data_IF_490986455584
#
_entry.id   IF_490986455584
#
_cell.length_a   1.000
_cell.length_b   1.000
_cell.length_c   1.000
_cell.angle_alpha   90.00
_cell.angle_beta   90.00
_cell.angle_gamma   90.00
#
_symmetry.space_group_name_H-M   'P 1'
#
loop_
_entity.id
_entity.type
_entity.pdbx_description
1 polymer ?
#
# COMPACT_ATOMS: atom_id res chain seq x y z
N UNK A 1 1.67 -26.02 -2.98
CA UNK A 1 2.40 -27.11 -3.02
C UNK A 1 1.76 -27.04 -1.25
N UNK A 2 1.62 -28.79 -0.98
CA UNK A 2 1.26 -28.71 0.56
C UNK A 2 2.47 -28.36 1.87
N UNK A 3 2.41 -27.56 2.81
CA UNK A 3 3.22 -27.43 3.95
C UNK A 3 3.87 -28.87 4.26
N UNK A 4 4.83 -29.67 4.38
CA UNK A 4 4.98 -30.56 5.12
C UNK A 4 4.59 -30.73 6.65
N UNK A 5 4.07 -31.16 7.76
CA UNK A 5 3.72 -31.23 8.81
C UNK A 5 4.36 -32.51 8.92
N UNK A 6 5.45 -32.20 10.30
CA UNK A 6 6.65 -33.30 10.83
C UNK A 6 5.11 -34.62 11.28
N UNK A 7 5.80 -35.63 10.50
CA UNK A 7 4.85 -36.80 10.96
C UNK A 7 4.91 -37.15 12.73
N UNK A 8 3.45 -37.28 12.95
CA UNK A 8 3.23 -37.64 14.46
C UNK A 8 3.94 -39.20 14.46
N UNK A 9 4.36 -39.76 13.84
CA UNK A 9 5.49 -40.95 14.13
C UNK A 9 6.83 -40.97 14.61
N UNK A 10 7.02 -39.57 14.04
CA UNK A 10 8.51 -38.69 14.92
C UNK A 10 8.22 -37.96 16.26
N UNK A 11 7.10 -37.29 16.14
CA UNK A 11 6.53 -36.56 16.67
C UNK A 11 5.56 -36.27 18.06
N UNK A 12 5.42 -35.90 18.92
CA UNK A 12 4.32 -35.52 20.04
C UNK A 12 4.25 -33.99 19.83
N UNK A 13 3.13 -33.60 19.68
CA UNK A 13 2.51 -32.24 20.10
C UNK A 13 1.70 -32.29 21.17
N UNK A 14 2.18 -30.83 22.12
CA UNK A 14 1.18 -30.47 23.25
C UNK A 14 0.69 -29.54 23.11
N UNK A 15 -0.99 -29.41 23.72
CA UNK A 15 -1.74 -28.36 23.77
C UNK A 15 -1.15 -27.00 23.98
N UNK A 16 0.36 -26.88 24.95
CA UNK A 16 1.02 -25.91 25.19
C UNK A 16 1.76 -25.14 24.70
N UNK A 17 1.78 -25.61 23.06
CA UNK A 17 3.03 -24.88 22.32
C UNK A 17 4.01 -25.55 22.41
N UNK A 18 3.97 -27.21 22.83
CA UNK A 18 5.66 -27.79 22.87
C UNK A 18 4.99 -28.83 22.08
N UNK A 19 6.48 -28.88 21.39
CA UNK A 19 6.25 -30.20 20.35
C UNK A 19 8.19 -31.38 20.85
N UNK A 20 7.70 -32.82 21.20
CA UNK A 20 8.71 -33.45 21.53
C UNK A 20 9.00 -34.27 20.48
N UNK A 21 10.37 -34.44 20.54
CA UNK A 21 11.06 -35.32 19.54
C UNK A 21 11.08 -37.30 19.76
N UNK A 22 10.66 -38.03 19.53
CA UNK A 22 10.71 -39.08 20.07
C UNK A 22 12.03 -39.86 20.02
N UNK A 23 12.71 -39.25 18.95
CA UNK A 23 13.70 -39.99 18.39
C UNK A 23 15.01 -39.47 19.18
N UNK A 24 14.89 -37.96 19.62
CA UNK A 24 15.99 -37.35 20.81
C UNK A 24 15.46 -37.49 21.94
N UNK A 25 14.27 -38.06 22.37
CA UNK A 25 14.15 -38.15 23.69
C UNK A 25 14.11 -37.04 24.44
N UNK A 26 13.92 -35.47 23.78
CA UNK A 26 13.66 -34.14 24.10
C UNK A 26 12.67 -33.49 23.69
N UNK A 27 12.34 -32.30 24.22
CA UNK A 27 11.70 -31.31 23.35
C UNK A 27 12.82 -30.46 21.77
N UNK A 28 11.89 -30.77 21.21
CA UNK A 28 12.32 -30.23 19.72
C UNK A 28 13.00 -28.36 20.43
N UNK A 29 13.89 -27.64 20.08
CA UNK A 29 14.05 -26.40 20.23
C UNK A 29 13.79 -25.38 19.32
N UNK A 30 13.27 -24.95 19.73
CA UNK A 30 12.57 -23.33 18.90
C UNK A 30 13.65 -22.49 18.74
N UNK A 31 13.47 -21.94 17.70
CA UNK A 31 14.23 -20.79 17.11
C UNK A 31 13.58 -19.55 16.84
N UNK A 32 14.26 -18.73 16.38
CA UNK A 32 13.08 -16.98 16.38
C UNK A 32 13.53 -17.39 14.69
N UNK A 33 12.36 -17.08 14.05
CA UNK A 33 12.47 -16.49 12.59
C UNK A 33 13.10 -15.17 12.32
N UNK A 34 13.20 -14.60 10.86
CA UNK A 34 13.60 -13.55 10.96
C UNK A 34 12.86 -12.74 11.02
N UNK A 35 11.43 -12.63 11.26
CA UNK A 35 10.59 -11.82 12.13
C UNK A 35 10.06 -12.03 13.30
N UNK A 36 11.12 -12.13 14.33
CA UNK A 36 10.67 -12.46 15.36
C UNK A 36 9.79 -13.70 15.97
N UNK A 37 9.34 -14.69 15.12
CA UNK A 37 8.33 -15.37 15.80
C UNK A 37 8.81 -16.60 15.80
N UNK A 38 8.32 -17.45 16.52
CA UNK A 38 9.10 -18.60 17.15
C UNK A 38 8.55 -19.57 16.07
N UNK A 39 9.75 -20.27 15.62
CA UNK A 39 9.77 -21.25 14.36
C UNK A 39 10.73 -22.84 15.16
N UNK A 40 10.76 -23.78 14.31
CA UNK A 40 11.26 -25.00 14.41
C UNK A 40 11.68 -25.06 13.19
N UNK A 41 12.92 -25.86 13.14
CA UNK A 41 13.14 -26.51 12.02
C UNK A 41 13.65 -27.89 12.05
N UNK A 42 13.27 -28.57 10.75
CA UNK A 42 12.92 -29.95 10.66
C UNK A 42 13.44 -30.88 9.11
N UNK A 43 13.98 -31.75 8.89
CA UNK A 43 14.20 -32.03 7.82
C UNK A 43 13.25 -33.06 7.17
N UNK A 44 12.94 -32.90 6.28
CA UNK A 44 12.34 -32.98 5.09
C UNK A 44 12.36 -33.31 4.02
N UNK A 45 12.44 -34.43 2.72
CA UNK A 45 12.98 -34.77 1.72
C UNK A 45 14.58 -34.30 1.75
N UNK A 46 15.14 -34.37 2.57
CA UNK A 46 16.93 -33.99 2.87
C UNK A 46 16.93 -32.52 2.53
N UNK A 47 15.82 -31.65 3.04
CA UNK A 47 16.23 -30.31 3.39
C UNK A 47 15.11 -30.06 4.34
N UNK A 48 16.20 -28.98 5.03
CA UNK A 48 15.92 -27.73 6.38
C UNK A 48 14.34 -27.44 5.57
N UNK A 49 13.50 -27.73 6.08
CA UNK A 49 12.56 -26.88 6.41
C UNK A 49 11.69 -25.89 7.62
N UNK A 50 11.48 -24.64 7.56
CA UNK A 50 11.07 -23.63 9.19
C UNK A 50 9.49 -24.13 8.83
N UNK A 51 9.04 -23.82 10.14
CA UNK A 51 7.75 -23.61 10.10
C UNK A 51 8.02 -23.17 11.30
N UNK A 52 6.11 -21.98 11.29
CA UNK A 52 6.18 -21.39 12.57
C UNK A 52 5.74 -22.72 13.37
N UNK A 53 5.49 -22.20 14.98
CA UNK A 53 5.07 -23.11 15.83
C UNK A 53 3.76 -22.91 16.08
N UNK A 54 3.16 -21.84 15.97
CA UNK A 54 1.75 -22.03 16.23
C UNK A 54 1.35 -22.53 14.96
N UNK A 55 1.54 -22.17 13.37
CA UNK A 55 0.83 -22.85 12.55
C UNK A 55 0.85 -24.35 13.00
N UNK A 56 2.14 -24.82 13.59
CA UNK A 56 2.50 -26.29 13.71
C UNK A 56 1.29 -26.89 14.63
N UNK A 57 0.87 -26.44 16.04
CA UNK A 57 -0.02 -26.66 16.77
C UNK A 57 -1.50 -26.69 16.51
N UNK A 58 -1.85 -25.41 15.59
CA UNK A 58 -2.99 -25.19 15.41
C UNK A 58 -3.08 -26.18 14.16
N UNK A 59 -2.30 -26.41 13.54
CA UNK A 59 -2.96 -27.58 12.18
C UNK A 59 -2.87 -29.19 12.91
N UNK A 60 -1.92 -29.61 13.51
CA UNK A 60 -1.76 -30.91 14.02
C UNK A 60 -3.50 -30.85 14.85
N UNK A 61 -3.49 -30.18 15.89
CA UNK A 61 -4.95 -30.36 16.65
C UNK A 61 -6.26 -30.11 16.00
N UNK A 62 -6.28 -29.57 14.94
CA UNK A 62 -7.64 -29.17 14.05
C UNK A 62 -7.49 -30.04 12.64
N UNK A 63 -6.22 -31.11 12.80
CA UNK A 63 -6.32 -31.62 11.48
C UNK A 63 -6.34 -31.38 10.01
N UNK A 64 -6.26 -29.92 10.21
CA UNK A 64 -6.30 -29.31 8.88
C UNK A 64 -5.22 -28.30 8.60
N UNK A 65 -4.75 -27.97 7.58
CA UNK A 65 -4.28 -26.63 7.19
C UNK A 65 -5.20 -25.73 7.53
N UNK A 66 -4.27 -24.76 7.52
CA UNK A 66 -4.99 -23.06 7.48
C UNK A 66 -5.72 -22.71 6.65
N UNK A 67 -7.16 -22.16 6.29
CA UNK A 67 -7.14 -22.04 5.10
C UNK A 67 -7.01 -20.68 4.82
N UNK A 68 -6.90 -20.88 3.30
CA UNK A 68 -6.77 -19.41 2.83
C UNK A 68 -7.44 -18.23 2.97
N UNK A 69 -7.33 -17.28 2.95
CA UNK A 69 -8.12 -15.98 3.63
C UNK A 69 -8.12 -16.26 5.09
N UNK A 70 -7.41 -16.74 5.68
CA UNK A 70 -7.11 -16.84 7.12
C UNK A 70 -5.47 -16.90 7.72
N UNK A 71 -5.76 -16.28 9.13
CA UNK A 71 -4.46 -16.35 9.83
C UNK A 71 -4.73 -16.92 11.46
N UNK A 72 -3.52 -16.64 11.88
CA UNK A 72 -3.51 -17.25 13.51
C UNK A 72 -3.28 -15.40 14.14
N UNK A 73 -3.95 -15.72 15.21
CA UNK A 73 -3.25 -14.72 15.99
C UNK A 73 -3.91 -15.56 17.41
N UNK A 74 -2.84 -14.58 17.96
CA UNK A 74 -2.37 -14.69 20.18
C UNK A 74 -3.33 -13.73 20.63
N UNK A 75 -4.15 -14.62 20.89
CA UNK A 75 -5.16 -13.84 21.49
C UNK A 75 -4.87 -12.70 23.10
N UNK A 76 -3.66 -13.36 23.83
CA UNK A 76 -2.99 -12.35 24.61
C UNK A 76 -2.28 -11.40 23.98
N UNK A 77 -1.93 -11.32 22.64
CA UNK A 77 -1.02 -10.87 21.72
C UNK A 77 0.67 -11.11 22.36
N UNK A 78 0.82 -12.10 22.92
CA UNK A 78 2.21 -12.66 22.63
C UNK A 78 2.81 -13.72 21.99
N UNK A 79 3.52 -13.21 20.48
CA UNK A 79 3.64 -14.30 19.70
C UNK A 79 4.19 -15.72 19.70
N UNK A 80 4.87 -15.57 21.41
CA UNK A 80 6.04 -16.79 21.99
C UNK A 80 4.70 -17.67 22.72
N UNK A 81 3.40 -16.99 23.02
CA UNK A 81 2.83 -18.02 23.55
C UNK A 81 1.47 -18.67 22.74
N UNK A 82 2.56 -20.03 22.25
CA UNK A 82 1.55 -20.89 21.09
C UNK A 82 0.58 -21.88 21.55
N UNK A 83 0.12 -21.57 22.79
CA UNK A 83 -0.32 -22.69 23.24
C UNK A 83 -1.99 -22.48 22.40
N UNK A 84 -2.26 -24.03 22.35
CA UNK A 84 -3.59 -23.89 21.48
C UNK A 84 -4.77 -23.37 21.54
N UNK A 85 -5.16 -22.90 23.24
CA UNK A 85 -6.23 -21.99 23.86
C UNK A 85 -5.85 -20.19 23.81
N UNK A 86 -4.63 -19.72 23.38
CA UNK A 86 -4.52 -18.47 22.65
C UNK A 86 -4.52 -18.29 21.11
N UNK A 87 -4.55 -19.53 20.53
CA UNK A 87 -4.60 -19.43 19.04
C UNK A 87 -6.37 -19.38 18.43
N UNK A 88 -6.18 -17.86 17.77
CA UNK A 88 -7.53 -17.97 17.04
C UNK A 88 -7.60 -17.39 15.67
N UNK A 89 -8.13 -18.53 14.79
CA UNK A 89 -8.45 -18.27 13.66
C UNK A 89 -9.20 -17.29 12.90
N UNK A 90 -8.58 -16.50 12.37
CA UNK A 90 -8.94 -14.70 11.68
C UNK A 90 -9.24 -14.65 10.37
N UNK A 91 -10.76 -14.70 9.77
CA UNK A 91 -10.92 -14.26 8.51
C UNK A 91 -10.53 -13.05 7.62
N UNK A 92 -9.56 -12.65 7.24
CA UNK A 92 -8.98 -11.78 6.78
C UNK A 92 -9.95 -11.13 6.31
N UNK A 93 -10.70 -11.48 5.75
CA UNK A 93 -12.07 -10.81 4.90
C UNK A 93 -13.36 -10.00 5.38
N UNK A 94 -13.10 -9.92 7.07
CA UNK A 94 -13.57 -9.30 7.68
C UNK A 94 -13.19 -8.53 7.99
N UNK A 95 -12.33 -8.18 7.93
CA UNK A 95 -11.36 -7.20 7.90
C UNK A 95 -10.72 -6.33 7.09
N UNK A 96 -10.70 -6.81 6.08
CA UNK A 96 -9.99 -6.51 4.73
C UNK A 96 -10.57 -7.10 3.25
N UNK A 97 -11.31 -5.52 3.20
CA UNK A 97 -11.84 -5.02 1.39
C UNK A 97 -11.10 -5.69 0.41
N UNK A 98 -11.09 -6.90 -0.89
CA UNK A 98 -10.16 -7.20 -2.33
C UNK A 98 -10.06 -5.28 -2.64
N UNK A 99 -9.44 -5.48 -3.12
CA UNK A 99 -8.64 -4.61 -4.44
C UNK A 99 -8.97 -4.58 -5.34
N UNK A 100 -9.91 -4.26 -6.04
CA UNK A 100 -10.91 -4.27 -7.17
C UNK A 100 -10.04 -4.53 -8.34
N UNK A 101 -8.83 -3.64 -8.72
CA UNK A 101 -7.79 -3.85 -10.19
C UNK A 101 -7.20 -5.08 -9.57
N UNK A 102 -6.89 -5.67 -7.89
CA UNK A 102 -5.37 -6.41 -7.62
C UNK A 102 -6.40 -7.38 -6.52
N UNK A 103 -7.58 -8.30 -6.88
CA UNK A 103 -8.10 -8.88 -5.83
C UNK A 103 -7.51 -9.87 -4.59
N UNK A 104 -6.13 -10.07 -5.17
CA UNK A 104 -4.93 -10.86 -4.61
C UNK A 104 -4.40 -9.65 -2.81
N UNK A 105 -4.58 -8.62 -2.98
CA UNK A 105 -4.53 -7.69 -2.06
C UNK A 105 -6.00 -6.88 -1.46
N UNK A 106 -5.67 -6.73 -0.11
CA UNK A 106 -6.78 -6.60 0.27
C UNK A 106 -6.30 -5.27 1.43
N UNK A 107 -7.72 -4.18 1.38
CA UNK A 107 -7.11 -2.55 2.42
C UNK A 107 -8.24 -2.75 3.51
N UNK A 108 -7.99 -2.80 4.23
CA UNK A 108 -8.29 -2.15 5.94
C UNK A 108 -9.23 -0.84 5.83
N UNK A 109 -10.08 -0.49 7.24
CA UNK A 109 -10.38 1.18 7.25
C UNK A 109 -9.47 1.63 7.58
N UNK A 110 -8.40 1.27 8.38
CA UNK A 110 -7.16 2.16 9.00
C UNK A 110 -6.25 1.82 7.92
N UNK A 111 -6.34 1.96 6.57
CA UNK A 111 -5.06 1.81 5.57
C UNK A 111 -4.20 0.86 5.15
N UNK A 112 -4.23 -0.19 6.22
CA UNK A 112 -3.56 -1.33 6.12
C UNK A 112 -3.72 -1.85 5.00
N UNK A 113 -2.67 -2.07 3.95
CA UNK A 113 -2.76 -3.14 2.98
C UNK A 113 -2.30 -4.85 3.31
N UNK A 114 -2.96 -5.89 2.94
CA UNK A 114 -2.56 -7.18 3.20
C UNK A 114 -2.31 -7.91 1.27
N UNK A 115 -1.44 -8.34 1.39
CA UNK A 115 -1.16 -9.92 0.37
C UNK A 115 -2.22 -11.24 0.85
N UNK A 116 -3.45 -11.35 0.40
CA UNK A 116 -3.70 -12.95 1.13
C UNK A 116 -3.48 -13.80 0.31
N UNK A 117 -2.34 -13.76 -0.69
CA UNK A 117 -2.08 -15.29 -1.12
C UNK A 117 -0.63 -15.69 0.45
N UNK A 118 0.36 -14.33 0.67
CA UNK A 118 1.55 -15.12 1.53
C UNK A 118 0.71 -14.28 3.11
N UNK A 119 -0.36 -13.64 3.35
CA UNK A 119 -0.81 -12.96 4.75
C UNK A 119 0.25 -11.84 4.70
N UNK A 120 0.81 -11.15 4.16
CA UNK A 120 1.98 -10.28 4.23
C UNK A 120 1.69 -9.16 4.61
N UNK A 121 1.26 -7.96 5.45
CA UNK A 121 1.01 -6.91 5.36
C UNK A 121 1.99 -5.70 4.09
N UNK A 122 1.31 -5.07 3.22
CA UNK A 122 2.42 -4.43 2.93
C UNK A 122 2.78 -3.14 3.24
N UNK A 123 3.88 -2.83 3.40
CA UNK A 123 4.73 -1.56 3.85
C UNK A 123 4.22 -0.18 3.40
N UNK A 124 3.42 0.30 3.54
CA UNK A 124 3.16 2.14 3.27
C UNK A 124 4.06 2.74 3.26
N UNK A 125 4.47 4.00 2.57
CA UNK A 125 5.51 5.00 2.36
C UNK A 125 5.45 6.65 2.74
N UNK A 126 5.58 7.39 3.44
CA UNK A 126 5.17 8.40 3.24
C UNK A 126 6.15 9.59 2.08
N UNK A 127 5.42 10.27 1.00
CA UNK A 127 6.59 10.21 -0.35
C UNK A 127 6.65 12.03 0.01
N UNK A 128 7.50 12.71 0.39
CA UNK A 128 8.07 13.59 1.16
C UNK A 128 7.69 14.70 -0.16
N UNK A 129 8.21 13.91 -1.46
CA UNK A 129 7.54 15.25 -2.58
C UNK A 129 6.79 15.56 -3.42
N UNK A 130 5.59 14.43 -2.66
CA UNK A 130 4.06 14.92 -3.10
C UNK A 130 3.25 14.94 -2.18
N UNK A 131 4.12 15.22 -0.62
CA UNK A 131 3.27 15.43 0.48
C UNK A 131 2.08 14.13 0.71
N UNK A 132 2.21 12.99 0.23
CA UNK A 132 0.95 11.78 0.42
C UNK A 132 1.79 10.60 0.76
N UNK A 133 1.10 9.75 1.42
CA UNK A 133 0.67 8.44 1.39
C UNK A 133 0.41 7.66 0.30
N UNK A 134 2.05 6.35 -0.05
CA UNK A 134 1.47 5.41 -1.31
C UNK A 134 2.06 4.06 -0.98
N UNK A 135 1.30 3.19 -1.47
CA UNK A 135 1.73 2.01 -1.42
C UNK A 135 2.04 0.87 -2.80
N UNK A 136 2.98 0.38 -2.99
CA UNK A 136 3.99 0.09 -4.16
C UNK A 136 2.92 -1.69 -3.92
N UNK A 137 2.34 -1.98 -5.16
CA UNK A 137 1.79 -3.53 -5.76
C UNK A 137 3.00 -4.16 -6.71
N UNK A 138 2.79 -5.15 -5.93
CA UNK A 138 3.79 -6.11 -6.87
C UNK A 138 2.78 -7.00 -8.27
N UNK A 139 2.31 -7.41 -9.14
CA UNK A 139 2.11 -8.21 -9.49
C UNK A 139 2.48 -8.21 -10.73
N UNK A 140 2.42 -9.87 -11.55
CA UNK A 140 2.98 -9.99 -13.08
C UNK A 140 4.23 -9.63 -13.36
N UNK A 141 5.24 -9.31 -12.55
CA UNK A 141 6.59 -9.29 -12.76
C UNK A 141 6.84 -7.38 -12.73
N UNK A 142 5.60 -6.41 -12.77
CA UNK A 142 5.51 -4.81 -12.67
C UNK A 142 5.33 -4.30 -11.55
N UNK A 143 5.65 -3.77 -10.77
CA UNK A 143 5.80 -2.78 -9.34
C UNK A 143 4.64 -1.20 -10.39
N UNK A 144 3.73 -0.89 -9.44
CA UNK A 144 2.52 -0.17 -9.56
C UNK A 144 2.60 0.48 -8.60
N UNK A 145 2.87 1.88 -8.63
CA UNK A 145 2.76 2.68 -6.87
C UNK A 145 1.59 3.62 -7.28
N UNK A 146 0.65 3.70 -6.05
CA UNK A 146 -0.31 3.92 -5.93
C UNK A 146 -0.57 4.99 -4.65
N UNK A 147 -1.45 6.04 -4.39
CA UNK A 147 -1.74 6.77 -3.49
C UNK A 147 -2.45 5.94 -2.42
N UNK A 148 -2.72 6.07 -1.35
CA UNK A 148 -2.81 5.08 -0.30
C UNK A 148 -4.53 5.71 -0.18
N UNK A 149 -4.75 6.50 0.08
CA UNK A 149 -6.01 7.15 0.16
C UNK A 149 -6.67 7.40 -1.20
N UNK A 150 -6.24 7.16 -2.25
CA UNK A 150 -6.94 6.85 -3.40
C UNK A 150 -7.30 5.22 -3.25
N UNK A 151 -6.59 4.31 -2.83
CA UNK A 151 -7.15 2.92 -2.75
C UNK A 151 -7.92 2.24 -1.94
N UNK A 152 -7.86 3.19 -0.49
CA UNK A 152 -8.87 3.30 0.51
C UNK A 152 -9.92 3.67 0.21
N UNK A 153 -10.15 4.93 -0.59
CA UNK A 153 -11.18 5.73 -0.77
C UNK A 153 -12.27 4.21 -1.75
N UNK A 154 -11.42 4.08 -3.06
CA UNK A 154 -12.09 3.44 -4.08
C UNK A 154 -12.67 2.13 -3.71
N UNK A 155 -11.87 1.22 -2.37
CA UNK A 155 -12.55 0.10 -1.98
C UNK A 155 -13.60 0.21 -1.32
N UNK A 156 -14.10 1.56 -0.42
CA UNK A 156 -14.94 1.56 0.64
C UNK A 156 -16.14 2.34 0.18
N UNK A 157 -15.75 3.37 -1.06
CA UNK A 157 -16.87 4.46 -1.50
C UNK A 157 -16.79 4.36 -2.96
N UNK A 158 -16.45 3.84 -3.27
CA UNK A 158 -16.12 4.11 -4.72
C UNK A 158 -15.48 4.51 -5.81
N UNK A 159 -15.88 4.82 -7.25
CA UNK A 159 -14.91 6.03 -7.95
C UNK A 159 -15.29 7.13 -7.39
N UNK A 160 -13.87 7.96 -7.51
CA UNK A 160 -13.74 9.50 -7.64
C UNK A 160 -15.01 10.28 -8.47
N UNK A 161 -15.53 10.59 -8.51
CA UNK A 161 -16.31 11.44 -9.29
C UNK A 161 -15.68 12.83 -9.82
N UNK A 162 -15.63 13.11 -11.34
CA UNK A 162 -15.11 13.89 -12.03
C UNK A 162 -15.54 15.45 -11.44
N UNK A 163 -14.37 16.43 -11.59
CA UNK A 163 -14.08 17.39 -10.49
C UNK A 163 -13.99 17.14 -9.06
N UNK A 164 -14.31 15.97 -8.77
CA UNK A 164 -13.42 16.07 -7.49
C UNK A 164 -12.18 15.44 -6.98
N UNK A 165 -11.56 15.26 -5.18
CA UNK A 165 -9.99 14.81 -5.33
C UNK A 165 -10.44 14.45 -3.93
N UNK A 166 -9.28 13.87 -3.15
CA UNK A 166 -10.04 13.17 -2.02
C UNK A 166 -9.21 14.29 -0.92
N UNK A 167 -9.75 14.63 0.18
CA UNK A 167 -9.52 15.51 1.32
C UNK A 167 -9.46 14.84 2.83
N UNK A 168 -8.63 15.43 3.36
CA UNK A 168 -8.06 14.72 4.61
C UNK A 168 -8.90 15.62 5.71
N UNK A 169 -9.89 15.38 6.77
CA UNK A 169 -10.90 16.03 7.78
C UNK A 169 -9.67 16.60 9.30
N UNK A 170 -8.55 15.84 9.08
CA UNK A 170 -7.70 16.23 10.04
C UNK A 170 -6.61 17.05 9.65
N UNK A 171 -6.35 17.46 8.29
CA UNK A 171 -5.62 17.76 7.38
C UNK A 171 -4.17 16.88 7.41
N UNK A 172 -4.11 16.09 8.41
CA UNK A 172 -3.04 15.08 8.47
C UNK A 172 -2.43 14.06 6.86
N UNK A 173 -2.26 13.84 6.60
CA UNK A 173 -1.84 13.16 4.39
C UNK A 173 -1.36 11.79 5.16
N UNK A 174 -1.02 11.37 6.33
CA UNK A 174 -0.30 10.14 6.62
C UNK A 174 -1.86 9.22 7.42
N UNK A 175 -2.59 9.96 7.86
CA UNK A 175 -3.66 9.50 8.29
C UNK A 175 -4.53 8.92 6.96
N UNK A 176 -4.97 7.97 6.54
CA UNK A 176 -5.29 7.55 5.48
C UNK A 176 -6.86 6.99 5.92
N UNK A 177 -7.20 6.74 6.94
CA UNK A 177 -8.23 6.11 7.37
C UNK A 177 -9.59 6.23 6.89
N UNK A 178 -10.71 4.98 6.59
CA UNK A 178 -11.86 5.65 5.57
C UNK A 178 -11.92 6.82 6.20
N UNK A 179 -12.56 6.68 7.57
CA UNK A 179 -13.50 7.42 8.18
C UNK A 179 -12.95 9.16 8.25
N UNK A 180 -11.06 9.62 8.12
CA UNK A 180 -10.66 10.42 7.49
C UNK A 180 -10.89 11.25 6.29
N UNK A 181 -10.99 10.14 5.73
CA UNK A 181 -10.73 11.19 4.31
C UNK A 181 -12.21 11.47 3.77
N UNK A 182 -12.23 12.74 2.67
CA UNK A 182 -13.80 13.11 2.37
C UNK A 182 -13.32 13.63 1.03
N UNK A 183 -14.77 13.47 0.04
CA UNK A 183 -14.56 13.89 -1.24
C UNK A 183 -14.56 15.84 -1.00
N UNK A 184 -13.61 16.42 -1.36
CA UNK A 184 -13.71 18.22 -1.59
C UNK A 184 -13.46 18.03 -3.12
N UNK A 185 -14.46 19.16 -3.78
CA UNK A 185 -14.38 19.80 -5.07
C UNK A 185 -12.93 20.44 -5.56
N UNK A 186 -12.32 20.39 -6.44
CA UNK A 186 -11.68 21.22 -6.78
C UNK A 186 -12.21 22.40 -7.83
N UNK A 187 -12.03 23.34 -6.38
CA UNK A 187 -12.21 24.64 -7.48
C UNK A 187 -11.92 24.71 -8.80
N UNK A 188 -12.54 25.44 -9.70
CA UNK A 188 -12.21 25.77 -10.91
C UNK A 188 -11.28 26.92 -10.92
N UNK A 189 -9.88 26.28 -11.20
CA UNK A 189 -8.98 27.22 -10.51
C UNK A 189 -9.02 28.10 -12.52
N UNK A 190 -9.55 29.13 -12.89
CA UNK A 190 -9.67 29.91 -13.43
C UNK A 190 -7.90 29.85 -14.55
N UNK A 191 -7.81 29.47 -15.79
CA UNK A 191 -6.61 29.26 -15.93
C UNK A 191 -6.05 30.18 -16.38
N UNK A 192 -5.56 30.87 -15.55
CA UNK A 192 -4.89 32.16 -16.28
C UNK A 192 -4.40 32.19 -17.56
N UNK A 193 -4.79 32.73 -18.08
CA UNK A 193 -4.33 32.52 -20.19
C UNK A 193 -2.90 32.16 -19.66
N UNK A 194 -2.19 31.28 -20.89
CA UNK A 194 -0.28 31.68 -20.52
C UNK A 194 -0.46 32.94 -20.94
N UNK A 195 0.56 33.75 -20.00
CA UNK A 195 1.33 34.91 -20.94
C UNK A 195 2.08 34.39 -22.05
N UNK A 196 1.52 34.78 -23.71
CA UNK A 196 2.40 34.74 -24.79
C UNK A 196 3.16 35.81 -24.25
N UNK A 197 4.71 35.21 -24.93
CA UNK A 197 6.11 35.44 -25.17
C UNK A 197 5.45 37.01 -25.43
N UNK A 198 5.61 38.15 -26.15
CA UNK A 198 4.34 39.05 -26.76
C UNK A 198 3.57 39.90 -25.74
N UNK A 199 2.85 39.31 -24.83
CA UNK A 199 2.12 40.27 -24.30
C UNK A 199 2.60 41.03 -23.07
N UNK A 200 2.60 42.32 -23.12
CA UNK A 200 2.63 42.92 -22.13
C UNK A 200 2.72 42.74 -20.94
N UNK A 201 3.59 43.20 -19.42
CA UNK A 201 4.10 43.33 -18.44
C UNK A 201 2.64 43.93 -18.11
N UNK A 202 2.57 43.69 -16.46
CA UNK A 202 1.63 44.60 -15.75
C UNK A 202 1.28 46.13 -16.05
N UNK A 203 2.33 46.62 -16.12
CA UNK A 203 2.54 48.33 -16.67
C UNK A 203 2.05 47.98 -18.18
N UNK A 204 2.10 47.79 -18.96
CA UNK A 204 1.59 47.74 -20.17
C UNK A 204 3.10 47.46 -21.34
N UNK A 205 4.16 47.55 -20.59
CA UNK A 205 5.61 46.90 -21.77
C UNK A 205 5.75 46.09 -21.99
N UNK A 206 5.95 45.97 -23.43
CA UNK A 206 6.29 44.94 -24.04
C UNK A 206 7.73 44.14 -23.58
N UNK A 207 8.00 42.75 -24.10
CA UNK A 207 9.18 42.25 -24.03
C UNK A 207 10.35 42.68 -24.34
N UNK A 208 11.06 43.05 -23.60
CA UNK A 208 12.47 44.22 -24.56
C UNK A 208 12.34 43.11 -26.03
N UNK A 209 12.55 41.58 -26.16
CA UNK A 209 12.56 40.41 -27.22
C UNK A 209 11.78 40.98 -27.92
N UNK A 210 10.63 41.62 -28.04
CA UNK A 210 9.86 42.22 -28.82
C UNK A 210 10.22 43.16 -29.72
N UNK A 211 11.06 44.21 -29.31
CA UNK A 211 11.31 45.60 -29.71
C UNK A 211 12.52 45.06 -30.67
N UNK A 212 13.29 43.98 -30.13
CA UNK A 212 14.77 43.52 -31.04
C UNK A 212 13.83 42.79 -32.10
N UNK A 213 12.85 41.89 -32.02
CA UNK A 213 12.47 41.34 -33.56
C UNK A 213 11.68 42.17 -34.36
N UNK A 214 11.21 43.38 -34.02
CA UNK A 214 10.87 44.45 -34.74
C UNK A 214 11.75 44.95 -35.70
N UNK A 215 13.42 45.11 -35.44
CA UNK A 215 14.09 45.91 -35.98
C UNK A 215 14.96 45.25 -36.95
N UNK A 216 14.62 43.99 -36.69
CA UNK A 216 15.31 42.66 -37.60
C UNK A 216 14.18 42.77 -39.05
N UNK A 217 13.50 43.28 -39.11
CA UNK A 217 12.59 43.19 -40.07
C UNK A 217 11.90 41.94 -40.49
N UNK A 218 10.66 41.47 -39.47
CA UNK A 218 9.96 40.06 -39.66
C UNK A 218 8.79 41.03 -39.77
N UNK A 219 8.62 41.15 -41.04
CA UNK A 219 7.26 41.36 -41.66
C UNK A 219 5.71 40.39 -41.70
N UNK A 220 6.36 39.81 -40.60
CA UNK A 220 4.83 38.84 -40.17
C UNK A 220 3.97 38.58 -39.49
N UNK A 221 4.03 39.81 -38.38
CA UNK A 221 2.80 39.82 -37.03
C UNK A 221 2.34 41.24 -36.98
N UNK A 222 2.10 41.97 -38.44
CA UNK A 222 1.37 42.97 -38.17
C UNK A 222 0.10 43.17 -38.38
N UNK A 223 -0.91 41.72 -38.68
CA UNK A 223 -2.21 41.63 -39.35
C UNK A 223 -3.24 41.40 -38.55
N UNK A 224 -2.20 40.78 -37.20
CA UNK A 224 -3.58 40.38 -35.93
C UNK A 224 -2.55 41.32 -34.73
N UNK A 225 -4.32 42.40 -34.53
CA UNK A 225 -4.92 43.26 -33.58
C UNK A 225 -3.52 43.55 -32.84
N UNK A 226 -3.17 44.20 -33.21
CA UNK A 226 -2.06 45.44 -32.02
C UNK A 226 -3.50 46.78 -31.86
N UNK A 227 -3.81 46.98 -30.30
CA UNK A 227 -4.51 47.79 -29.59
C UNK A 227 -3.89 49.07 -30.01
N UNK A 228 -4.74 50.51 -30.86
CA UNK A 228 -4.37 51.19 -31.32
C UNK A 228 -3.61 52.57 -30.29
N UNK A 229 -3.18 52.15 -29.21
CA UNK A 229 -2.78 53.20 -28.05
C UNK A 229 -1.33 52.45 -27.81
N UNK A 230 -0.49 51.60 -28.66
CA UNK A 230 0.96 51.25 -28.51
C UNK A 230 1.48 52.28 -29.76
N UNK A 231 1.44 53.64 -29.35
CA UNK A 231 2.46 54.82 -30.07
C UNK A 231 3.74 54.68 -29.71
N UNK A 232 4.83 53.91 -30.35
CA UNK A 232 6.17 54.10 -30.40
C UNK A 232 6.20 55.74 -30.51
N UNK A 233 6.56 56.77 -29.45
CA UNK A 233 7.35 58.20 -29.89
C UNK A 233 8.46 57.65 -30.10
N UNK A 234 8.97 57.81 -31.10
CA UNK A 234 10.45 58.12 -31.36
C UNK A 234 11.46 58.92 -30.42
#
# INVERSE_FOLDING_TARGET
>A
MSKAVPSTKSYRYFREGRIWSKRKKKDVSIDESRFGQPCIHFFVDRRIQMRLLDELIWEHFNSTEIPKYHELRHIDGDDWNCALDNLELVDLREEFVPIERWPVFGVSRNAEIINFTTNHRIATRFREDRGQMVVSFRAGGQTRTMLLNTVVWKAFNGEIPDGHYIGYKDEDKENCSVDNLELRKKEEQVKKPRRSRWDPDENGFMPIDYYINMKDGVKGAVESGIPQHCRVVL
#
